data_IF_269013598606
#
_entry.id   IF_269013598606
#
_cell.length_a   1.000
_cell.length_b   1.000
_cell.length_c   1.000
_cell.angle_alpha   90.00
_cell.angle_beta   90.00
_cell.angle_gamma   90.00
#
_symmetry.space_group_name_H-M   'P 1'
#
loop_
_entity.id
_entity.type
_entity.pdbx_description
1 polymer ?
#
# COMPACT_ATOMS: atom_id res chain seq x y z
N UNK A 1 30.46 -3.61 -2.29
CA UNK A 1 29.09 -2.59 -2.99
C UNK A 1 27.93 -3.08 -3.69
N UNK A 2 26.74 -3.57 -3.58
CA UNK A 2 25.79 -3.48 -3.85
C UNK A 2 25.30 -3.28 -5.37
N UNK A 3 25.76 -3.34 -6.66
CA UNK A 3 25.67 -3.09 -7.73
C UNK A 3 24.15 -2.85 -7.87
N UNK A 4 23.18 -1.58 -7.81
CA UNK A 4 21.84 -1.64 -8.11
C UNK A 4 21.83 -0.93 -9.73
N UNK A 5 22.82 -1.66 -10.57
CA UNK A 5 23.01 -1.48 -12.09
C UNK A 5 21.75 -2.03 -13.31
N UNK A 6 21.10 -1.07 -13.46
CA UNK A 6 20.49 -1.48 -14.74
C UNK A 6 21.57 -2.51 -15.96
N UNK A 7 21.20 -3.73 -16.44
CA UNK A 7 20.37 -4.45 -16.32
C UNK A 7 19.83 -5.75 -15.15
N UNK A 8 21.33 -5.09 -14.03
CA UNK A 8 21.21 -6.66 -13.35
C UNK A 8 20.01 -6.02 -12.11
N UNK A 9 20.00 -4.95 -11.43
CA UNK A 9 19.10 -4.92 -10.62
C UNK A 9 17.73 -3.76 -11.41
N UNK A 10 16.54 -4.79 -11.49
CA UNK A 10 14.87 -4.20 -12.56
C UNK A 10 13.82 -3.85 -11.18
N UNK A 11 13.84 -2.77 -10.57
CA UNK A 11 12.62 -2.64 -9.80
C UNK A 11 11.67 -3.07 -10.50
N UNK A 12 11.29 -2.70 -11.74
CA UNK A 12 9.87 -3.34 -12.39
C UNK A 12 9.83 -4.50 -12.14
N UNK A 13 10.35 -5.26 -11.84
CA UNK A 13 10.32 -6.99 -11.62
C UNK A 13 9.31 -6.89 -10.51
N UNK A 14 9.60 -5.91 -9.03
CA UNK A 14 8.37 -6.17 -8.24
C UNK A 14 6.91 -5.57 -8.53
N UNK A 15 6.92 -4.97 -9.42
CA UNK A 15 5.62 -4.53 -9.95
C UNK A 15 4.88 -5.07 -11.45
N UNK A 16 5.69 -6.63 -11.41
CA UNK A 16 5.52 -7.41 -12.68
C UNK A 16 3.33 -7.97 -12.71
N UNK A 17 3.41 -8.38 -11.35
CA UNK A 17 2.08 -8.80 -11.32
C UNK A 17 1.12 -8.32 -10.26
N UNK A 18 0.34 -8.22 -9.63
CA UNK A 18 -0.43 -7.73 -8.90
C UNK A 18 -0.05 -8.60 -7.73
N UNK A 19 -0.03 -9.87 -7.60
CA UNK A 19 0.21 -10.89 -7.04
C UNK A 19 1.83 -10.63 -6.00
N UNK A 20 2.92 -10.11 -7.06
CA UNK A 20 3.83 -10.12 -6.61
C UNK A 20 4.10 -8.28 -5.74
N UNK A 21 3.19 -7.68 -6.55
CA UNK A 21 2.79 -6.06 -5.59
C UNK A 21 2.23 -6.42 -4.42
N UNK A 22 1.43 -7.13 -4.07
CA UNK A 22 1.07 -7.49 -2.76
C UNK A 22 1.87 -7.31 -1.87
N UNK A 23 2.82 -8.70 -2.25
CA UNK A 23 3.83 -9.52 -0.65
C UNK A 23 4.93 -8.58 -0.50
N UNK A 24 4.90 -7.72 -1.47
CA UNK A 24 6.18 -6.57 -1.01
C UNK A 24 5.88 -4.92 -0.77
N UNK A 25 4.14 -4.97 -0.28
CA UNK A 25 3.43 -3.24 -0.28
C UNK A 25 3.85 -3.23 0.97
N UNK A 26 4.41 -2.19 1.13
CA UNK A 26 4.61 -1.51 2.50
C UNK A 26 3.55 -1.20 3.60
N UNK A 27 2.73 -0.58 2.63
CA UNK A 27 1.60 -0.15 3.56
C UNK A 27 -0.03 -0.89 3.32
N UNK A 28 -0.75 -0.67 4.12
CA UNK A 28 -2.34 -1.34 4.23
C UNK A 28 -2.79 -0.96 5.16
N UNK A 29 -4.52 -0.25 4.73
CA UNK A 29 -5.23 0.05 5.41
C UNK A 29 -6.47 -1.14 5.55
N UNK A 30 -7.00 -0.80 6.95
CA UNK A 30 -8.15 -1.68 7.29
C UNK A 30 -9.42 -0.77 7.66
N UNK A 31 -10.20 -1.26 7.78
CA UNK A 31 -11.83 -1.03 8.73
C UNK A 31 -11.27 -0.47 9.88
N UNK A 32 -10.16 -0.87 10.71
CA UNK A 32 -10.05 -0.48 12.06
C UNK A 32 -9.31 0.11 12.23
N UNK A 33 -8.39 1.25 10.81
CA UNK A 33 -7.93 2.70 10.57
C UNK A 33 -8.90 3.44 10.22
N UNK A 34 -10.23 3.06 10.09
CA UNK A 34 -10.97 4.67 9.89
C UNK A 34 -12.00 4.56 11.11
N UNK A 35 -12.00 6.05 11.28
CA UNK A 35 -12.97 6.69 12.16
C UNK A 35 -14.40 7.56 11.31
N UNK A 36 -15.12 7.36 11.54
CA UNK A 36 -16.13 7.82 11.01
C UNK A 36 -17.41 8.92 11.95
N UNK A 37 -16.63 9.94 12.15
CA UNK A 37 -17.29 10.91 12.38
C UNK A 37 -18.56 11.22 12.26
N UNK A 38 -20.01 11.32 13.28
CA UNK A 38 -20.97 11.29 13.02
C UNK A 38 -21.84 12.52 13.89
N UNK A 39 -22.31 13.25 13.47
CA UNK A 39 -22.67 14.50 13.81
C UNK A 39 -24.37 14.47 14.09
N UNK A 40 -24.91 15.00 15.17
CA UNK A 40 -25.96 14.57 15.84
C UNK A 40 -26.69 15.97 16.36
N UNK A 41 -28.00 16.21 15.67
CA UNK A 41 -28.54 16.99 16.58
C UNK A 41 -30.03 17.10 17.15
N UNK A 42 -30.31 17.68 18.18
CA UNK A 42 -31.49 17.61 19.21
C UNK A 42 -32.64 17.95 18.35
N UNK A 43 -33.58 16.89 18.44
CA UNK A 43 -34.90 17.50 17.70
C UNK A 43 -35.37 16.93 16.31
N UNK A 44 -34.29 15.51 16.17
CA UNK A 44 -34.83 14.76 14.65
C UNK A 44 -35.58 13.51 15.38
#
# INVERSE_FOLDING_TARGET
MIKTKFPISRMRRLRYTPLIRSLVKETQLSINDLIYPIFVKEGI
#
